data_IF_290672335199
#
_entry.id   IF_290672335199
#
_cell.length_a   1.000
_cell.length_b   1.000
_cell.length_c   1.000
_cell.angle_alpha   90.00
_cell.angle_beta   90.00
_cell.angle_gamma   90.00
#
_symmetry.space_group_name_H-M   'P 1'
#
loop_
_entity.id
_entity.type
_entity.pdbx_description
1 polymer ?
#
# COMPACT_ATOMS: atom_id res chain seq x y z
N UNK A 1 1.43 20.42 -0.17
CA UNK A 1 2.18 20.29 1.08
C UNK A 1 2.42 18.51 0.54
N UNK A 2 4.06 17.89 0.77
CA UNK A 2 4.25 16.61 1.10
C UNK A 2 4.80 16.37 2.12
N UNK A 3 4.02 15.13 2.50
CA UNK A 3 4.47 14.61 4.02
C UNK A 3 5.45 13.04 3.81
N UNK A 4 6.66 12.46 3.90
CA UNK A 4 7.18 11.35 3.79
C UNK A 4 7.24 10.71 4.97
N UNK A 5 6.17 10.97 6.30
CA UNK A 5 5.87 10.23 7.35
C UNK A 5 5.36 9.18 7.55
N UNK A 6 4.45 8.76 5.87
CA UNK A 6 4.04 7.10 6.05
C UNK A 6 4.67 6.60 4.87
N UNK A 7 5.71 7.03 4.61
CA UNK A 7 6.89 6.01 3.71
C UNK A 7 7.20 4.96 4.03
N UNK A 8 7.23 5.08 5.70
CA UNK A 8 7.55 3.26 6.19
C UNK A 8 6.78 2.33 5.65
N UNK A 9 5.35 2.92 5.32
CA UNK A 9 4.78 1.72 5.33
C UNK A 9 4.79 0.86 3.75
N UNK A 10 5.52 1.22 3.25
CA UNK A 10 6.19 0.57 1.87
C UNK A 10 6.92 -0.57 2.63
N UNK A 11 7.37 -0.61 4.11
CA UNK A 11 8.30 -1.58 4.80
C UNK A 11 7.48 -2.96 4.79
N UNK A 12 6.10 -2.58 4.40
CA UNK A 12 5.32 -4.15 4.60
C UNK A 12 5.34 -5.35 3.46
N UNK A 13 5.58 -4.46 2.07
CA UNK A 13 6.21 -5.18 1.07
C UNK A 13 7.48 -6.09 1.32
N UNK A 14 8.26 -5.61 2.29
CA UNK A 14 8.87 -6.54 2.44
C UNK A 14 9.28 -7.49 3.71
N UNK A 15 7.56 -7.86 4.36
CA UNK A 15 7.58 -8.73 5.36
C UNK A 15 7.87 -10.11 4.85
N UNK A 16 7.31 -10.67 3.61
CA UNK A 16 7.51 -11.60 3.17
C UNK A 16 8.65 -12.19 3.01
N UNK A 17 9.43 -11.63 3.12
CA UNK A 17 11.09 -12.10 2.66
C UNK A 17 11.98 -11.96 3.85
N UNK A 18 11.27 -11.57 5.25
CA UNK A 18 11.90 -11.76 6.23
C UNK A 18 11.39 -13.48 6.96
N UNK A 19 10.23 -13.64 6.00
CA UNK A 19 9.66 -14.93 6.57
C UNK A 19 10.60 -15.57 6.15
N UNK A 20 10.60 -15.85 4.38
CA UNK A 20 11.96 -17.05 3.82
C UNK A 20 12.97 -16.62 4.38
N UNK A 21 13.61 -15.51 5.05
CA UNK A 21 15.10 -15.47 5.79
C UNK A 21 14.99 -16.34 6.52
N UNK A 22 13.72 -16.84 7.34
CA UNK A 22 13.85 -17.34 8.76
C UNK A 22 14.26 -18.75 7.91
N UNK A 23 13.19 -18.92 7.16
CA UNK A 23 13.45 -20.77 6.85
C UNK A 23 14.89 -21.20 6.39
N UNK A 24 15.26 -19.85 5.32
CA UNK A 24 16.99 -20.05 4.79
C UNK A 24 17.95 -20.40 6.15
N UNK A 25 17.83 -19.46 6.97
CA UNK A 25 18.63 -19.82 8.04
C UNK A 25 18.34 -21.13 8.75
N UNK A 26 17.06 -21.62 9.10
CA UNK A 26 16.73 -22.56 9.21
C UNK A 26 17.28 -23.80 8.93
N UNK A 27 17.16 -23.91 7.46
CA UNK A 27 17.62 -24.67 6.56
C UNK A 27 19.54 -24.76 6.50
N UNK A 28 19.96 -23.71 6.88
CA UNK A 28 21.43 -23.37 6.86
C UNK A 28 22.25 -24.07 8.09
N UNK A 29 20.98 -23.65 9.57
CA UNK A 29 21.22 -24.17 10.58
C UNK A 29 21.19 -25.60 10.59
N UNK A 30 20.23 -26.68 10.39
CA UNK A 30 20.07 -28.04 10.08
C UNK A 30 20.94 -28.96 9.45
N UNK A 31 21.55 -27.95 8.32
CA UNK A 31 22.54 -28.71 7.02
C UNK A 31 24.46 -28.82 8.05
N UNK A 32 24.53 -27.78 8.79
CA UNK A 32 25.89 -27.56 9.26
C UNK A 32 25.89 -28.03 10.89
N UNK A 33 24.35 -28.15 11.64
CA UNK A 33 24.63 -29.20 13.15
C UNK A 33 24.02 -30.07 12.82
N UNK A 34 23.01 -30.67 11.95
CA UNK A 34 22.61 -32.52 12.01
C UNK A 34 23.36 -33.00 10.75
N UNK A 35 23.83 -32.39 9.37
CA UNK A 35 24.30 -32.65 8.62
C UNK A 35 23.64 -33.12 7.48
N UNK A 36 21.93 -32.70 7.73
CA UNK A 36 21.43 -32.88 6.55
C UNK A 36 21.41 -32.81 5.27
N UNK A 37 21.22 -33.06 4.27
CA UNK A 37 20.94 -33.13 3.00
C UNK A 37 20.50 -32.15 2.27
N UNK A 38 21.45 -31.24 1.91
CA UNK A 38 21.27 -29.90 1.54
C UNK A 38 20.23 -29.76 0.26
N UNK A 39 20.12 -30.51 -0.77
CA UNK A 39 19.28 -30.74 -1.14
C UNK A 39 17.91 -30.33 -1.13
N UNK A 40 17.80 -31.21 -0.18
CA UNK A 40 16.19 -31.90 0.14
C UNK A 40 15.79 -30.47 1.16
N UNK A 41 16.92 -30.07 1.91
CA UNK A 41 16.57 -28.58 2.48
C UNK A 41 16.19 -27.62 1.34
N UNK A 42 16.77 -27.36 0.60
CA UNK A 42 16.30 -26.07 -0.39
C UNK A 42 15.08 -26.07 -1.66
N UNK A 43 14.94 -27.54 -1.34
CA UNK A 43 13.22 -27.57 -2.10
C UNK A 43 12.69 -27.26 -1.02
N UNK A 44 12.37 -28.15 -0.23
CA UNK A 44 11.25 -27.49 0.85
C UNK A 44 11.36 -26.23 1.54
N UNK A 45 12.57 -25.40 1.09
CA UNK A 45 12.94 -24.17 1.52
C UNK A 45 12.25 -22.80 0.34
N UNK A 46 12.32 -23.74 -1.05
CA UNK A 46 12.10 -23.01 -2.33
C UNK A 46 10.34 -23.67 -2.67
N UNK A 47 9.66 -24.62 -1.87
CA UNK A 47 7.93 -24.75 -1.75
C UNK A 47 7.32 -23.88 -0.67
N UNK A 48 8.07 -23.35 0.52
CA UNK A 48 7.95 -22.51 1.48
C UNK A 48 7.61 -21.47 0.98
N UNK A 49 8.69 -20.79 0.41
CA UNK A 49 8.77 -19.46 -0.53
C UNK A 49 7.77 -19.30 -1.28
N UNK A 50 7.15 -20.35 -1.95
CA UNK A 50 5.98 -20.08 -3.12
C UNK A 50 5.01 -20.08 -2.45
N UNK A 51 4.58 -20.85 -1.49
CA UNK A 51 3.26 -20.81 -0.45
C UNK A 51 3.24 -19.20 0.33
N UNK A 52 4.51 -18.87 1.31
CA UNK A 52 4.47 -17.30 1.28
C UNK A 52 4.12 -16.33 0.58
N UNK A 53 4.91 -16.30 -0.87
CA UNK A 53 4.52 -15.33 -1.74
C UNK A 53 2.70 -15.68 -2.22
N UNK A 54 2.33 -16.66 -2.48
CA UNK A 54 0.56 -16.78 -2.36
C UNK A 54 -0.15 -16.36 -1.30
N UNK A 55 0.39 -16.14 -0.28
CA UNK A 55 -0.24 -15.68 1.02
C UNK A 55 -0.19 -14.10 1.46
N UNK A 56 1.08 -13.66 0.92
CA UNK A 56 1.21 -12.16 0.75
C UNK A 56 0.63 -11.79 -0.36
N UNK A 57 0.93 -12.13 -1.35
CA UNK A 57 0.84 -11.25 -2.56
C UNK A 57 -0.35 -11.87 -3.74
N UNK A 58 -0.89 -13.14 -3.32
CA UNK A 58 -1.73 -13.87 -3.96
C UNK A 58 -3.05 -14.06 -3.71
N UNK A 59 -3.78 -14.74 -3.35
CA UNK A 59 -5.25 -15.22 -2.51
C UNK A 59 -5.81 -14.31 -1.73
N UNK A 60 -4.50 -14.00 -0.41
CA UNK A 60 -5.19 -13.52 0.57
C UNK A 60 -4.87 -12.03 0.54
N UNK A 61 -4.21 -11.37 -0.42
CA UNK A 61 -3.61 -10.04 -0.78
C UNK A 61 -3.07 -9.31 1.26
N UNK A 62 -2.76 -10.23 2.20
CA UNK A 62 -1.95 -9.53 3.13
C UNK A 62 -1.33 -8.41 3.24
N UNK A 63 -0.62 -7.73 1.95
CA UNK A 63 0.22 -7.09 1.72
C UNK A 63 -0.66 -5.50 2.20
N UNK A 64 -1.69 -5.81 1.34
CA UNK A 64 -2.58 -4.34 0.84
C UNK A 64 -3.65 -4.11 2.14
N UNK A 65 -4.02 -5.57 2.76
CA UNK A 65 -4.45 -5.63 3.97
C UNK A 65 -3.95 -4.77 5.31
N UNK A 66 -3.07 -5.34 5.20
CA UNK A 66 -1.87 -4.42 6.73
C UNK A 66 -1.47 -2.94 6.11
N UNK A 67 -1.39 -2.39 5.00
CA UNK A 67 -1.05 -1.26 4.41
C UNK A 67 -2.63 -0.38 4.75
N UNK A 68 -3.49 -0.93 4.34
CA UNK A 68 -4.86 -0.17 4.39
C UNK A 68 -5.07 -0.59 5.98
N UNK A 69 -5.40 -1.07 6.71
CA UNK A 69 -5.03 -0.98 8.06
C UNK A 69 -4.22 0.24 8.95
N UNK A 70 -2.89 0.57 8.38
CA UNK A 70 -1.99 1.32 9.26
C UNK A 70 -2.48 2.73 8.03
N UNK A 71 -3.12 2.84 7.35
CA UNK A 71 -3.32 3.92 6.50
C UNK A 71 -4.97 4.46 7.10
N UNK A 72 -5.79 3.36 7.19
CA UNK A 72 -6.79 4.11 8.02
C UNK A 72 -6.70 4.49 9.58
N UNK A 73 -5.71 3.53 10.27
CA UNK A 73 -5.20 3.43 11.66
C UNK A 73 -4.83 5.19 11.81
N UNK A 74 -4.14 6.18 10.57
CA UNK A 74 -3.03 7.40 10.03
C UNK A 74 -4.12 8.49 10.35
N UNK A 75 -5.23 8.11 9.01
CA UNK A 75 -5.81 8.92 9.22
C UNK A 75 -6.64 9.10 9.60
N UNK A 76 -7.86 7.95 10.94
CA UNK A 76 -8.71 8.13 11.72
C UNK A 76 -8.04 9.11 13.05
N UNK A 77 -6.64 9.90 12.97
CA UNK A 77 -5.92 10.24 14.37
C UNK A 77 -5.77 11.29 13.66
N UNK A 78 -5.86 12.00 12.55
CA UNK A 78 -5.59 13.62 12.11
C UNK A 78 -6.42 13.93 12.60
N UNK A 79 -6.37 15.27 13.60
CA UNK A 79 -7.69 15.97 14.14
C UNK A 79 -8.36 17.31 13.14
N UNK A 80 -8.40 16.74 11.80
CA UNK A 80 -9.36 17.26 10.60
C UNK A 80 -10.40 16.58 10.61
N UNK A 81 -11.62 17.50 9.75
CA UNK A 81 -12.72 17.34 9.36
C UNK A 81 -12.06 16.51 8.17
N UNK A 82 -13.15 15.44 7.73
CA UNK A 82 -13.00 14.48 6.26
C UNK A 82 -14.30 13.92 5.77
N UNK A 83 -14.43 14.77 4.64
CA UNK A 83 -15.38 14.24 3.91
C UNK A 83 -14.82 13.64 2.56
N UNK A 84 -15.84 12.70 1.80
CA UNK A 84 -15.54 12.02 0.78
C UNK A 84 -15.02 11.03 0.76
N UNK A 85 -14.45 10.02 1.80
CA UNK A 85 -13.39 9.48 2.33
C UNK A 85 -13.39 7.75 1.65
N UNK A 86 -12.42 8.05 0.51
CA UNK A 86 -12.35 6.59 -0.38
C UNK A 86 -10.83 5.78 0.10
N UNK A 87 -11.05 4.49 0.54
CA UNK A 87 -10.33 3.88 0.96
C UNK A 87 -10.09 2.35 -0.46
N UNK A 88 -9.48 2.04 -0.82
CA UNK A 88 -9.29 1.11 -1.97
C UNK A 88 -8.26 0.20 -1.12
N UNK A 89 -8.06 -1.29 -1.67
CA UNK A 89 -7.78 -2.45 -1.96
C UNK A 89 -7.87 -3.00 -2.93
N UNK A 90 -7.41 -2.83 -3.96
CA UNK A 90 -7.67 -3.91 -5.41
C UNK A 90 -6.31 -3.57 -6.15
N UNK A 91 -6.33 -5.32 -6.18
CA UNK A 91 -4.94 -5.51 -7.76
C UNK A 91 -3.59 -5.44 -6.61
N UNK A 92 -3.35 -4.68 -6.02
CA UNK A 92 -2.07 -4.31 -5.00
C UNK A 92 -1.81 -2.91 -5.00
N UNK A 93 -3.36 -2.06 -5.70
CA UNK A 93 -3.17 -0.82 -5.26
C UNK A 93 -4.37 -0.29 -4.21
N UNK A 94 -3.16 0.18 -3.67
CA UNK A 94 -3.75 0.85 -2.00
C UNK A 94 -3.66 1.92 -2.09
N UNK A 95 -4.98 2.60 -1.34
CA UNK A 95 -4.48 3.92 -0.85
C UNK A 95 -6.11 4.19 -0.12
N UNK A 96 -5.35 5.72 0.03
CA UNK A 96 -6.80 6.79 0.92
C UNK A 96 -6.50 8.30 0.24
N UNK A 97 -7.99 8.58 0.28
CA UNK A 97 -8.46 9.87 -0.40
C UNK A 97 -9.65 10.57 0.85
N UNK A 98 -9.22 11.55 0.82
CA UNK A 98 -10.60 12.75 1.67
C UNK A 98 -10.28 13.76 1.42
N UNK A 99 -11.67 14.48 1.35
CA UNK A 99 -11.22 16.22 0.92
C UNK A 99 -11.88 16.76 2.56
N UNK A 100 -10.87 17.44 3.13
CA UNK A 100 -10.98 18.98 3.94
C UNK A 100 -11.58 19.86 3.61
N UNK A 101 -13.47 20.41 4.05
CA UNK A 101 -14.09 21.29 3.50
C UNK A 101 -13.87 22.57 4.11
N UNK A 102 -13.49 22.63 5.18
CA UNK A 102 -13.16 23.50 6.09
C UNK A 102 -11.41 24.66 4.97
N UNK A 103 -10.74 23.59 4.65
CA UNK A 103 -9.68 24.11 3.87
C UNK A 103 -9.62 24.60 1.95
N UNK A 104 -10.36 23.60 1.74
CA UNK A 104 -10.91 23.19 0.38
C UNK A 104 -9.70 22.57 0.04
N UNK A 105 -8.85 21.49 0.81
CA UNK A 105 -7.78 20.63 0.21
C UNK A 105 -8.56 19.28 -0.03
N UNK A 106 -7.59 18.86 -0.50
CA UNK A 106 -7.42 17.05 -0.44
C UNK A 106 -6.69 16.20 0.27
N UNK A 107 -6.84 15.54 0.82
CA UNK A 107 -5.45 14.52 1.32
C UNK A 107 -5.43 13.18 0.63
N UNK A 108 -4.18 12.78 -0.04
CA UNK A 108 -3.63 11.75 -0.84
C UNK A 108 -2.54 10.53 -0.53
N UNK A 109 -2.87 9.64 0.02
CA UNK A 109 -1.86 8.51 0.13
C UNK A 109 -1.85 7.68 -0.35
N UNK A 110 -1.20 7.12 -0.83
CA UNK A 110 -1.29 5.46 -2.04
C UNK A 110 0.16 4.81 -2.71
N UNK A 111 0.04 3.54 -2.83
CA UNK A 111 1.24 3.18 -3.78
C UNK A 111 1.82 4.18 -4.92
N UNK A 112 0.53 4.37 -5.66
CA UNK A 112 1.48 5.71 -6.19
C UNK A 112 2.30 6.66 -5.68
N UNK A 113 2.11 7.19 -5.08
CA UNK A 113 3.15 8.16 -4.15
C UNK A 113 4.03 7.74 -3.51
N UNK A 114 4.21 6.43 -3.02
CA UNK A 114 5.48 5.64 -2.35
C UNK A 114 4.79 5.85 -1.08
N UNK A 115 4.11 5.81 -0.92
CA UNK A 115 3.44 6.19 0.46
C UNK A 115 3.42 7.78 0.89
N UNK A 116 4.23 8.55 0.67
CA UNK A 116 4.05 9.69 0.75
C UNK A 116 2.66 10.35 0.97
N UNK A 117 2.55 11.33 2.00
CA UNK A 117 1.06 12.41 2.16
C UNK A 117 1.05 13.44 1.23
N UNK A 118 0.20 13.67 0.54
CA UNK A 118 0.03 14.90 -0.21
C UNK A 118 -1.36 15.13 0.15
N UNK A 119 -0.97 16.60 0.38
CA UNK A 119 -2.05 17.71 0.27
C UNK A 119 -2.24 19.22 -0.16
N UNK A 120 -3.17 18.90 -1.09
CA UNK A 120 -3.26 20.21 -2.41
C UNK A 120 -4.61 20.77 -2.14
N UNK A 121 -4.42 21.88 -2.73
CA UNK A 121 -5.55 22.72 -3.45
C UNK A 121 -6.89 21.95 -3.71
N UNK A 122 -7.72 21.91 -3.80
CA UNK A 122 -8.71 21.03 -4.81
C UNK A 122 -8.93 21.84 -5.97
N UNK A 123 -8.80 22.82 -5.78
CA UNK A 123 -9.00 24.15 -7.10
C UNK A 123 -7.85 24.02 -8.43
N UNK A 124 -6.56 23.45 -7.78
CA UNK A 124 -5.07 23.34 -8.60
C UNK A 124 -5.33 22.17 -9.86
N UNK A 125 -6.51 21.14 -9.65
CA UNK A 125 -6.82 20.20 -10.42
C UNK A 125 -7.93 20.03 -10.84
N UNK A 126 -8.16 19.71 -12.19
CA UNK A 126 -8.84 19.23 -13.60
C UNK A 126 -9.78 17.54 -12.45
N UNK A 127 -10.93 17.06 -12.24
CA UNK A 127 -11.19 16.24 -11.73
C UNK A 127 -12.13 15.56 -13.04
N UNK A 128 -12.39 14.72 -13.43
CA UNK A 128 -12.90 13.61 -13.67
C UNK A 128 -12.83 12.67 -13.62
N UNK A 129 -14.08 11.59 -14.24
CA UNK A 129 -14.35 10.43 -13.39
C UNK A 129 -15.00 9.48 -14.45
N UNK A 130 -14.90 8.22 -13.96
CA UNK A 130 -15.58 7.08 -14.63
C UNK A 130 -16.49 6.29 -14.33
N UNK A 131 -17.09 5.41 -14.41
CA UNK A 131 -17.81 4.30 -13.36
C UNK A 131 -16.91 3.63 -12.06
N UNK A 132 -15.76 3.33 -12.18
CA UNK A 132 -14.70 3.07 -11.12
C UNK A 132 -13.79 3.88 -10.39
N UNK A 133 -13.47 5.21 -11.54
CA UNK A 133 -11.99 5.64 -10.77
C UNK A 133 -12.61 7.55 -10.94
N UNK A 134 -11.56 7.75 -10.00
CA UNK A 134 -11.66 9.34 -10.39
C UNK A 134 -10.62 10.17 -10.60
N UNK A 135 -10.13 10.59 -11.72
CA UNK A 135 -9.03 11.18 -12.03
C UNK A 135 -8.87 12.73 -11.47
N UNK A 136 -7.56 13.17 -11.57
CA UNK A 136 -6.95 14.35 -11.09
C UNK A 136 -6.12 14.61 -11.70
N UNK A 137 -5.39 15.71 -12.58
CA UNK A 137 -4.98 15.98 -13.09
C UNK A 137 -4.68 17.47 -12.91
N UNK A 138 -3.12 18.13 -12.33
CA UNK A 138 -3.02 19.49 -12.10
C UNK A 138 -3.31 20.47 -13.17
N UNK A 139 -3.94 21.43 -13.17
CA UNK A 139 -4.35 22.10 -14.05
C UNK A 139 -3.06 23.00 -14.76
N UNK A 140 -2.23 23.63 -13.98
CA UNK A 140 -0.88 23.96 -14.53
C UNK A 140 -0.10 24.45 -13.30
N UNK A 141 1.63 24.17 -14.06
CA UNK A 141 2.66 23.97 -12.64
C UNK A 141 3.28 22.83 -12.83
N UNK A 142 4.89 23.14 -12.15
CA UNK A 142 5.16 21.85 -12.14
C UNK A 142 4.77 21.40 -10.51
N UNK A 143 4.42 20.48 -9.98
CA UNK A 143 4.22 19.47 -8.54
C UNK A 143 4.68 18.12 -8.51
N UNK A 144 5.11 17.63 -7.79
CA UNK A 144 5.08 16.06 -7.10
C UNK A 144 4.04 15.00 -8.41
N UNK A 145 2.71 15.81 -7.80
CA UNK A 145 1.41 15.00 -8.10
C UNK A 145 1.12 15.62 -9.38
N UNK A 146 1.69 15.26 -10.33
CA UNK A 146 1.08 15.99 -11.49
C UNK A 146 -0.59 15.16 -12.02
N UNK A 147 -0.35 14.02 -12.05
CA UNK A 147 -1.76 13.05 -12.36
C UNK A 147 -1.95 11.76 -12.02
N UNK A 148 -3.21 12.01 -10.66
CA UNK A 148 -3.07 10.23 -9.83
C UNK A 148 -4.88 10.49 -10.36
N UNK A 149 -5.23 8.66 -9.40
CA UNK A 149 -6.33 7.92 -9.61
C UNK A 149 -7.07 7.78 -8.43
N UNK A 150 -8.00 7.76 -7.83
CA UNK A 150 -8.93 6.95 -7.27
C UNK A 150 -9.81 6.34 -7.24
N UNK A 151 -9.93 5.01 -6.53
CA UNK A 151 -11.07 4.26 -7.08
C UNK A 151 -12.28 4.51 -6.15
N UNK A 152 -13.52 4.52 -6.80
CA UNK A 152 -14.57 4.94 -6.22
C UNK A 152 -14.90 3.43 -5.74
N UNK A 153 -15.17 4.00 -4.15
CA UNK A 153 -15.85 3.13 -2.97
C UNK A 153 -16.81 2.00 -3.75
N UNK A 154 -16.64 0.70 -3.57
CA UNK A 154 -17.62 -0.49 -3.76
C UNK A 154 -19.04 0.23 -3.41
N UNK A 155 -20.11 0.73 -3.56
CA UNK A 155 -21.51 0.96 -3.51
C UNK A 155 -22.39 -0.85 -3.70
N UNK A 156 -21.80 -1.36 -2.42
CA UNK A 156 -22.26 -2.48 -2.08
C UNK A 156 -24.46 -2.20 -1.65
N UNK A 157 -24.86 -1.93 -2.86
CA UNK A 157 -26.72 -2.62 -3.28
C UNK A 157 -27.01 -3.30 -2.49
#
# INVERSE_FOLDING_TARGET
>A
MKSNEYSYIKLCYLVKYVFIAIFVIRALILSMFFGKAMNELMIMVGIYSVIIFFIFKGWFEIEGLIIMRELKRRTDKLPIPKENIFNWNNKGEVGIFFTDPEKGTFWFCSNQTDYNLYVYPIMEFNIYENNTLIFFEKIAGDCDLQKFKVFKPVQTY
#
